data_IF_652363607568
#
_entry.id   IF_652363607568
#
_cell.length_a   1.000
_cell.length_b   1.000
_cell.length_c   1.000
_cell.angle_alpha   90.00
_cell.angle_beta   90.00
_cell.angle_gamma   90.00
#
_symmetry.space_group_name_H-M   'P 1'
#
loop_
_entity.id
_entity.type
_entity.pdbx_description
1 polymer ?
#
# COMPACT_ATOMS: atom_id res chain seq x y z
N UNK A 1 -1.05 38.99 -30.02
CA UNK A 1 -1.76 37.47 -29.63
C UNK A 1 -1.83 37.35 -27.45
N UNK A 2 -3.04 37.78 -27.29
CA UNK A 2 -3.58 37.91 -26.03
C UNK A 2 -2.81 35.92 -25.49
N UNK A 3 -2.77 36.51 -24.05
CA UNK A 3 -2.21 35.03 -22.81
C UNK A 3 -3.67 33.71 -23.46
N UNK A 4 -4.71 34.58 -23.07
CA UNK A 4 -5.66 32.89 -23.82
C UNK A 4 -5.43 32.50 -25.24
N UNK A 5 -4.62 33.18 -25.91
CA UNK A 5 -4.50 32.23 -27.66
C UNK A 5 -3.51 31.32 -27.49
N UNK A 6 -2.18 31.96 -26.43
CA UNK A 6 -1.15 30.75 -26.22
C UNK A 6 -1.31 29.86 -24.94
N UNK A 7 -2.56 29.80 -24.08
CA UNK A 7 -2.80 28.90 -23.66
C UNK A 7 -3.82 27.71 -24.46
N UNK A 8 -4.05 28.17 -25.50
CA UNK A 8 -5.04 27.28 -26.22
C UNK A 8 -4.26 26.12 -26.96
N UNK A 9 -2.76 26.65 -27.25
CA UNK A 9 -1.95 25.57 -28.06
C UNK A 9 -1.64 24.59 -28.09
N UNK A 10 -2.44 23.72 -27.80
CA UNK A 10 -2.29 21.99 -27.21
C UNK A 10 -0.91 21.61 -28.23
N UNK A 11 0.09 21.48 -27.55
CA UNK A 11 1.64 20.76 -28.07
C UNK A 11 1.02 19.95 -28.82
N UNK A 12 1.69 19.55 -30.25
CA UNK A 12 1.80 18.64 -31.32
C UNK A 12 1.95 17.17 -30.56
N UNK A 13 0.79 16.43 -31.48
CA UNK A 13 1.62 14.83 -30.71
C UNK A 13 3.04 14.81 -31.34
N UNK A 14 4.14 14.45 -30.40
CA UNK A 14 5.41 14.81 -31.17
C UNK A 14 6.03 15.37 -30.38
N UNK A 15 5.73 16.78 -29.43
CA UNK A 15 6.60 17.60 -28.88
C UNK A 15 6.91 16.95 -27.56
N UNK A 16 8.54 16.86 -27.83
CA UNK A 16 9.40 16.85 -26.35
C UNK A 16 8.49 17.28 -25.03
N UNK A 17 8.31 18.51 -24.74
CA UNK A 17 7.37 19.23 -23.64
C UNK A 17 6.06 18.83 -23.83
N UNK A 18 5.18 18.56 -22.97
CA UNK A 18 3.70 18.47 -22.82
C UNK A 18 3.07 19.65 -21.84
N UNK A 19 2.04 20.90 -22.47
CA UNK A 19 1.52 21.77 -21.35
C UNK A 19 0.34 22.26 -21.56
N UNK A 20 -0.39 21.81 -20.49
CA UNK A 20 -2.54 22.02 -20.95
C UNK A 20 -1.93 22.58 -19.01
N UNK A 21 -3.66 22.96 -19.83
CA UNK A 21 -4.19 23.90 -18.69
C UNK A 21 -5.72 22.67 -18.17
N UNK A 22 -6.63 23.00 -17.11
CA UNK A 22 -7.67 22.68 -16.83
C UNK A 22 -8.10 24.02 -15.67
N UNK A 23 -9.43 24.28 -16.53
CA UNK A 23 -9.74 25.30 -15.60
C UNK A 23 -10.17 25.35 -14.09
N UNK A 24 -11.19 25.60 -13.30
CA UNK A 24 -11.59 25.58 -12.35
C UNK A 24 -13.16 24.67 -12.30
N UNK A 25 -13.28 23.54 -11.33
CA UNK A 25 -14.20 22.44 -11.41
C UNK A 25 -14.85 22.14 -13.13
N UNK A 26 -13.85 22.42 -13.87
CA UNK A 26 -14.05 21.91 -15.57
C UNK A 26 -14.34 20.22 -15.92
N UNK A 27 -13.75 19.42 -15.03
CA UNK A 27 -14.09 18.02 -15.10
C UNK A 27 -14.67 17.10 -14.18
N UNK A 28 -15.36 16.07 -14.70
CA UNK A 28 -16.20 15.03 -14.12
C UNK A 28 -15.57 14.64 -12.92
N UNK A 29 -16.73 14.69 -11.91
CA UNK A 29 -17.14 14.79 -10.42
C UNK A 29 -16.35 16.40 -9.75
N UNK A 30 -16.05 17.35 -10.48
CA UNK A 30 -16.16 18.59 -9.65
C UNK A 30 -17.12 18.66 -8.85
N UNK A 31 -16.35 19.52 -7.15
CA UNK A 31 -17.40 19.66 -5.95
C UNK A 31 -17.96 20.88 -5.91
N UNK A 32 -18.06 21.70 -7.02
CA UNK A 32 -18.61 23.64 -7.10
C UNK A 32 -17.21 24.26 -6.56
N UNK A 33 -18.10 25.85 -6.05
CA UNK A 33 -16.83 26.54 -6.10
C UNK A 33 -16.61 26.74 -4.23
N UNK A 34 -15.40 26.88 -4.43
CA UNK A 34 -14.88 27.10 -2.75
C UNK A 34 -14.31 25.37 -2.39
N UNK A 35 -14.92 24.28 -3.11
CA UNK A 35 -14.70 23.06 -3.33
C UNK A 35 -12.67 22.90 -3.58
N UNK A 36 -11.91 21.79 -3.29
CA UNK A 36 -10.82 21.11 -3.52
C UNK A 36 -10.80 21.35 -4.69
N UNK A 37 -11.78 21.00 -6.00
CA UNK A 37 -11.45 20.79 -7.08
C UNK A 37 -11.67 22.79 -7.76
N UNK A 38 -12.06 23.28 -7.01
CA UNK A 38 -11.80 25.08 -7.60
C UNK A 38 -10.41 25.68 -7.34
N UNK A 39 -9.90 24.86 -8.74
CA UNK A 39 -8.33 26.17 -8.94
C UNK A 39 -8.28 25.57 -10.39
N UNK A 40 -7.40 26.52 -10.86
CA UNK A 40 -6.55 26.65 -12.22
C UNK A 40 -5.58 25.47 -12.37
N UNK A 41 -5.64 24.66 -13.35
CA UNK A 41 -4.28 23.63 -12.87
C UNK A 41 -3.74 23.65 -14.03
N UNK A 42 -2.04 24.45 -14.03
CA UNK A 42 -1.30 24.20 -15.25
C UNK A 42 -0.03 22.84 -15.15
N UNK A 43 0.18 22.61 -16.14
CA UNK A 43 1.01 20.89 -16.13
C UNK A 43 1.67 21.28 -17.06
N UNK A 44 3.05 21.30 -16.60
CA UNK A 44 4.19 20.70 -17.69
C UNK A 44 4.74 19.29 -17.84
N UNK A 45 4.84 18.64 -18.54
CA UNK A 45 5.61 17.55 -18.31
C UNK A 45 6.14 17.30 -19.97
N UNK A 46 6.84 15.55 -20.15
CA UNK A 46 7.99 15.41 -20.69
C UNK A 46 6.72 14.06 -21.64
N UNK A 47 7.34 14.00 -23.19
CA UNK A 47 6.68 12.97 -23.61
C UNK A 47 8.12 11.43 -23.45
N UNK A 48 8.25 11.11 -22.37
CA UNK A 48 9.37 10.47 -22.29
C UNK A 48 9.69 9.08 -21.24
N UNK A 49 10.00 8.02 -21.55
CA UNK A 49 10.08 7.18 -20.37
C UNK A 49 11.65 7.54 -19.79
N UNK A 50 11.37 7.64 -18.61
CA UNK A 50 12.66 8.18 -17.36
C UNK A 50 12.94 6.68 -16.51
N UNK A 51 13.87 5.95 -16.55
CA UNK A 51 14.63 4.88 -15.57
C UNK A 51 15.08 5.37 -14.55
N UNK A 52 14.60 5.28 -13.55
CA UNK A 52 15.42 5.78 -12.79
C UNK A 52 15.72 4.07 -11.38
N UNK A 53 17.11 4.50 -11.41
CA UNK A 53 17.31 3.28 -10.05
C UNK A 53 18.34 4.37 -8.98
N UNK A 54 17.72 4.58 -7.53
CA UNK A 54 17.66 5.06 -7.02
C UNK A 54 17.60 4.78 -5.06
N UNK A 55 19.04 5.05 -4.10
CA UNK A 55 18.79 4.26 -2.93
C UNK A 55 18.48 5.81 -1.94
N UNK A 56 17.22 5.82 -1.23
CA UNK A 56 17.25 7.04 -0.48
C UNK A 56 18.19 6.24 1.18
N UNK A 57 18.60 6.56 1.74
CA UNK A 57 18.75 6.40 3.09
C UNK A 57 17.41 7.06 4.26
N UNK A 58 16.84 7.84 3.78
CA UNK A 58 15.75 8.24 4.61
C UNK A 58 15.15 9.57 3.77
N UNK A 59 13.84 9.08 3.57
CA UNK A 59 13.07 10.05 2.84
C UNK A 59 12.16 11.06 4.05
N UNK A 60 12.61 12.36 4.00
CA UNK A 60 11.67 12.49 4.64
C UNK A 60 10.84 14.35 4.32
N UNK A 61 9.46 14.60 4.51
CA UNK A 61 9.45 15.50 3.52
C UNK A 61 7.74 16.28 5.15
N UNK A 62 8.04 17.59 4.82
CA UNK A 62 6.60 17.88 5.66
C UNK A 62 6.78 17.92 7.39
N UNK A 63 8.72 17.65 7.70
CA UNK A 63 8.92 17.86 8.69
C UNK A 63 8.26 19.07 10.02
N UNK A 64 7.41 19.37 10.89
CA UNK A 64 7.59 20.65 11.69
C UNK A 64 6.65 21.12 11.16
N UNK A 65 5.74 20.99 10.26
CA UNK A 65 4.52 21.86 9.43
C UNK A 65 3.45 21.60 10.25
N UNK A 66 2.41 22.29 9.24
CA UNK A 66 1.12 22.71 9.89
C UNK A 66 0.14 21.21 10.64
N UNK A 67 0.76 20.19 10.02
CA UNK A 67 0.52 18.91 10.75
C UNK A 67 0.74 18.12 12.16
N UNK A 68 2.00 19.27 12.48
CA UNK A 68 2.28 18.47 13.74
C UNK A 68 1.65 19.26 15.09
N UNK A 69 0.57 20.15 14.53
CA UNK A 69 -0.87 19.93 15.65
C UNK A 69 -1.84 18.66 16.03
N UNK A 70 -1.28 18.03 14.63
CA UNK A 70 -2.28 16.62 14.55
C UNK A 70 -1.79 15.53 15.96
N UNK A 71 0.00 15.80 16.25
CA UNK A 71 0.86 14.79 17.17
C UNK A 71 1.42 15.54 18.25
N UNK A 72 1.49 15.17 18.94
CA UNK A 72 2.09 15.08 20.21
C UNK A 72 3.50 15.25 20.20
N UNK A 73 4.33 14.59 19.33
CA UNK A 73 5.53 14.28 18.46
C UNK A 73 5.83 15.32 17.33
N UNK A 74 6.88 15.67 16.93
CA UNK A 74 7.40 16.55 15.83
C UNK A 74 7.21 14.89 14.75
N UNK A 75 6.67 15.15 13.95
CA UNK A 75 6.75 13.91 12.75
C UNK A 75 6.42 14.79 11.37
N UNK A 76 7.13 13.86 10.58
CA UNK A 76 6.64 14.29 9.30
C UNK A 76 5.79 13.79 8.30
N UNK A 77 5.06 14.58 7.04
CA UNK A 77 3.49 14.03 6.43
C UNK A 77 4.50 12.74 5.96
N UNK A 78 5.42 12.67 5.06
CA UNK A 78 5.98 11.49 4.47
C UNK A 78 7.51 11.00 5.10
N UNK A 79 8.16 9.87 6.07
CA UNK A 79 8.87 9.83 6.53
C UNK A 79 8.96 8.30 6.53
N UNK A 80 10.24 7.32 5.51
CA UNK A 80 10.41 6.28 5.19
C UNK A 80 11.81 6.05 4.90
N UNK A 81 12.19 5.15 5.63
CA UNK A 81 13.68 4.68 5.90
C UNK A 81 14.05 3.79 4.80
N UNK A 82 15.55 3.99 4.18
CA UNK A 82 15.95 3.18 3.19
C UNK A 82 14.81 2.72 1.78
N UNK A 83 13.88 4.12 1.51
CA UNK A 83 13.44 3.76 0.38
C UNK A 83 14.38 3.57 -1.19
N UNK A 84 13.98 2.86 -1.66
CA UNK A 84 14.83 2.61 -2.72
C UNK A 84 14.00 2.39 -3.93
N UNK A 85 14.20 3.22 -5.36
CA UNK A 85 13.47 3.08 -6.44
C UNK A 85 14.36 1.71 -7.55
N UNK A 86 12.98 0.75 -7.98
CA UNK A 86 14.00 -0.43 -9.00
C UNK A 86 12.67 -0.98 -9.60
N UNK A 87 13.33 -2.05 -10.11
CA UNK A 87 12.31 -2.45 -11.40
C UNK A 87 11.33 -3.83 -10.84
N UNK A 88 10.11 -4.25 -11.30
CA UNK A 88 9.53 -4.86 -10.58
C UNK A 88 9.81 -6.47 -11.89
N UNK A 89 9.48 -7.81 -11.07
CA UNK A 89 9.42 -8.91 -11.94
C UNK A 89 8.63 -8.94 -13.23
N UNK A 90 8.76 -9.77 -14.31
CA UNK A 90 7.76 -10.00 -14.87
C UNK A 90 5.96 -10.50 -14.80
N UNK A 91 5.62 -11.12 -14.06
CA UNK A 91 4.07 -11.29 -13.32
C UNK A 91 4.38 -9.84 -12.67
N UNK A 92 4.53 -8.99 -12.00
CA UNK A 92 4.66 -7.67 -11.92
C UNK A 92 3.77 -7.68 -10.03
N UNK A 93 4.49 -9.09 -9.38
CA UNK A 93 3.70 -9.12 -7.46
C UNK A 93 5.12 -9.85 -7.04
N UNK A 94 6.55 -9.31 -7.42
CA UNK A 94 7.41 -9.16 -6.54
C UNK A 94 8.49 -7.81 -7.17
N UNK A 95 9.04 -7.27 -6.42
CA UNK A 95 10.58 -6.33 -6.72
C UNK A 95 11.42 -6.66 -8.00
N UNK A 96 11.99 -6.72 -8.46
CA UNK A 96 13.13 -8.26 -9.62
C UNK A 96 13.90 -8.10 -8.74
N UNK A 97 14.67 -9.35 -9.05
CA UNK A 97 15.79 -9.82 -8.21
C UNK A 97 17.09 -9.64 -9.13
N UNK A 98 16.70 -9.35 -10.17
CA UNK A 98 17.91 -8.42 -10.96
C UNK A 98 18.80 -7.27 -9.98
N UNK A 99 17.95 -6.67 -9.08
CA UNK A 99 18.33 -5.94 -8.06
C UNK A 99 18.28 -4.57 -9.21
N UNK A 100 19.79 -3.79 -9.27
CA UNK A 100 20.68 -2.60 -9.56
C UNK A 100 20.53 -2.68 -11.54
N UNK A 101 20.03 -3.73 -11.51
CA UNK A 101 19.97 -3.87 -12.82
C UNK A 101 18.82 -3.79 -13.48
N UNK A 102 17.76 -3.22 -12.55
CA UNK A 102 16.14 -3.52 -13.01
C UNK A 102 15.91 -2.31 -12.62
N UNK A 103 15.08 -1.15 -13.67
CA UNK A 103 15.03 0.19 -13.30
C UNK A 103 13.23 0.62 -13.11
N UNK A 104 12.98 1.55 -11.97
CA UNK A 104 11.95 2.05 -11.93
C UNK A 104 11.36 3.01 -13.08
N UNK A 105 10.70 2.46 -13.70
CA UNK A 105 10.07 3.57 -14.95
C UNK A 105 9.02 4.05 -14.60
N UNK A 106 9.36 5.96 -14.93
CA UNK A 106 8.64 6.86 -14.99
C UNK A 106 7.96 7.11 -16.06
N UNK A 107 6.38 6.73 -16.89
CA UNK A 107 6.74 7.59 -17.82
C UNK A 107 5.69 8.93 -18.08
N UNK A 108 6.04 9.47 -19.10
CA UNK A 108 5.58 11.03 -18.99
C UNK A 108 5.41 11.69 -17.98
N UNK A 109 6.62 12.07 -17.08
CA UNK A 109 6.74 12.52 -16.00
C UNK A 109 6.00 14.26 -15.81
N UNK A 110 5.82 14.65 -15.06
CA UNK A 110 5.29 16.14 -15.21
C UNK A 110 5.27 16.70 -13.61
N UNK A 111 5.36 17.66 -14.15
CA UNK A 111 4.75 18.83 -12.65
C UNK A 111 3.41 19.62 -13.30
N UNK A 112 2.36 19.90 -12.06
CA UNK A 112 1.75 20.57 -12.31
C UNK A 112 1.36 21.13 -10.72
N UNK A 113 0.54 23.06 -11.73
CA UNK A 113 0.48 23.91 -10.39
C UNK A 113 -1.02 23.72 -10.19
N UNK A 114 -1.39 23.76 -8.69
CA UNK A 114 -2.32 24.39 -8.55
C UNK A 114 -2.50 25.94 -8.16
N UNK A 115 -3.50 26.97 -9.14
CA UNK A 115 -3.94 28.36 -8.91
C UNK A 115 -4.78 28.72 -8.14
N UNK A 116 -5.25 29.67 -7.48
CA UNK A 116 -6.55 29.89 -6.61
C UNK A 116 -6.45 31.78 -7.52
N UNK A 117 -7.42 32.03 -7.79
CA UNK A 117 -7.95 33.41 -8.25
C UNK A 117 -7.14 33.82 -9.58
N UNK A 118 -6.95 32.82 -10.36
CA UNK A 118 -5.72 32.79 -11.33
C UNK A 118 -6.82 34.32 -12.55
N UNK A 119 -7.66 34.30 -12.68
CA UNK A 119 -8.30 35.81 -12.76
C UNK A 119 -7.97 37.00 -12.69
N UNK A 120 -7.62 37.26 -11.26
CA UNK A 120 -7.46 37.90 -10.75
C UNK A 120 -6.08 38.34 -10.55
N UNK A 121 -5.08 38.96 -10.96
CA UNK A 121 -3.75 39.20 -10.89
C UNK A 121 -3.34 39.55 -9.66
N UNK A 122 -3.70 40.14 -8.83
CA UNK A 122 -3.25 40.59 -7.39
C UNK A 122 -3.92 39.39 -6.19
N UNK A 123 -4.76 38.56 -6.29
CA UNK A 123 -5.41 37.76 -5.56
C UNK A 123 -4.47 36.76 -5.95
N UNK A 124 -4.12 36.11 -7.38
CA UNK A 124 -3.87 34.90 -7.33
C UNK A 124 -2.60 34.39 -6.61
N UNK A 125 -2.88 33.14 -7.08
CA UNK A 125 -1.98 32.67 -5.85
C UNK A 125 -1.65 30.91 -6.33
N UNK A 126 -0.72 30.84 -6.12
CA UNK A 126 0.11 28.88 -6.15
C UNK A 126 -0.56 28.47 -4.52
N UNK A 127 -1.50 27.80 -4.88
CA UNK A 127 -1.96 26.86 -3.34
C UNK A 127 -1.02 25.41 -3.50
N UNK A 128 -0.81 25.24 -4.41
CA UNK A 128 -0.17 23.45 -4.26
C UNK A 128 1.14 23.22 -5.84
N UNK A 129 1.70 22.03 -5.21
CA UNK A 129 2.71 22.01 -6.33
C UNK A 129 2.38 20.19 -6.69
N UNK A 130 2.82 19.35 -7.39
CA UNK A 130 2.43 18.19 -8.06
C UNK A 130 3.90 17.68 -9.04
N UNK A 131 4.13 16.27 -8.51
CA UNK A 131 5.11 16.47 -9.42
C UNK A 131 4.81 14.39 -9.13
N UNK A 132 4.77 13.68 -10.83
CA UNK A 132 4.03 12.42 -10.77
C UNK A 132 4.52 11.94 -12.19
N UNK A 133 3.88 11.09 -13.27
CA UNK A 133 3.84 10.58 -13.98
C UNK A 133 2.62 10.28 -14.42
N UNK A 134 2.14 10.31 -16.13
CA UNK A 134 1.10 9.67 -16.53
C UNK A 134 0.73 7.88 -16.29
N UNK A 135 2.42 7.40 -16.04
CA UNK A 135 2.23 5.81 -15.46
C UNK A 135 4.00 5.59 -14.89
N UNK A 136 3.20 4.95 -13.72
CA UNK A 136 5.02 4.23 -13.62
C UNK A 136 4.86 2.47 -13.51
N UNK A 137 6.19 2.18 -13.50
CA UNK A 137 5.99 0.56 -13.38
C UNK A 137 7.35 0.29 -12.29
N UNK A 138 7.26 -0.27 -11.36
CA UNK A 138 8.55 -0.64 -10.61
C UNK A 138 8.20 -1.12 -9.63
N UNK A 139 8.68 -1.11 -8.28
CA UNK A 139 8.54 -1.35 -7.29
C UNK A 139 9.76 0.11 -6.81
N UNK A 140 8.93 0.50 -5.00
CA UNK A 140 9.46 1.81 -3.98
C UNK A 140 10.45 0.38 -2.81
N UNK A 141 11.10 0.37 -3.06
CA UNK A 141 11.34 -0.76 -1.72
C UNK A 141 11.68 0.02 -0.51
N UNK A 142 11.77 -0.41 0.44
CA UNK A 142 11.52 0.42 2.02
C UNK A 142 11.59 -0.53 3.11
N UNK A 143 12.26 0.09 4.07
CA UNK A 143 12.87 -0.10 5.04
C UNK A 143 13.87 -1.49 5.35
N UNK A 144 14.02 -2.13 6.38
CA UNK A 144 14.80 -3.30 7.35
C UNK A 144 14.27 -3.97 7.38
N UNK A 145 14.72 -5.53 7.35
CA UNK A 145 14.27 -6.75 8.65
C UNK A 145 15.64 -7.22 8.77
N UNK A 146 15.56 -6.89 10.32
CA UNK A 146 16.88 -7.32 11.41
C UNK A 146 16.64 -8.74 11.07
N UNK A 147 15.82 -9.72 10.91
CA UNK A 147 16.05 -10.84 10.93
C UNK A 147 16.30 -11.69 9.79
N UNK A 148 16.65 -10.99 8.78
CA UNK A 148 17.13 -11.33 7.34
C UNK A 148 16.31 -12.43 6.56
N UNK A 149 15.05 -12.26 6.59
CA UNK A 149 13.59 -13.00 6.29
C UNK A 149 13.93 -13.25 4.40
N UNK A 150 13.50 -14.01 4.10
CA UNK A 150 13.38 -14.25 2.69
C UNK A 150 12.33 -15.13 1.81
N UNK A 151 11.78 -14.95 0.90
CA UNK A 151 10.65 -15.54 0.26
C UNK A 151 10.92 -16.68 -0.41
N UNK A 152 11.11 -17.53 -0.49
CA UNK A 152 11.66 -18.90 -1.18
C UNK A 152 10.43 -18.69 -2.17
N UNK A 153 9.12 -18.85 -2.17
CA UNK A 153 8.06 -18.90 -2.64
C UNK A 153 8.32 -17.90 -4.36
N UNK A 154 9.35 -17.56 -4.31
CA UNK A 154 9.78 -16.29 -5.11
C UNK A 154 11.36 -16.84 -5.65
N UNK A 155 11.68 -18.00 -5.27
CA UNK A 155 13.20 -18.28 -5.05
C UNK A 155 14.11 -17.26 -4.50
N UNK A 156 13.36 -16.35 -3.56
CA UNK A 156 14.47 -15.03 -3.01
C UNK A 156 15.17 -15.50 -1.82
N UNK A 157 16.67 -14.72 -1.09
CA UNK A 157 16.98 -15.43 0.04
C UNK A 157 16.99 -14.01 0.34
N UNK A 158 17.01 -13.79 1.13
CA UNK A 158 17.32 -12.39 1.91
C UNK A 158 18.70 -11.78 2.41
N UNK A 159 18.73 -10.76 2.13
CA UNK A 159 20.43 -10.46 2.62
C UNK A 159 21.12 -10.80 3.91
N UNK A 160 20.95 -12.08 4.44
CA UNK A 160 20.86 -12.13 6.36
C UNK A 160 20.86 -11.46 6.90
N UNK A 161 21.19 -11.85 8.48
CA UNK A 161 20.58 -11.10 9.66
C UNK A 161 21.27 -10.09 9.60
N UNK A 162 20.50 -8.32 9.27
CA UNK A 162 21.46 -7.12 9.19
C UNK A 162 22.02 -6.41 10.44
N UNK A 163 21.91 -7.15 11.58
CA UNK A 163 22.37 -6.69 12.93
C UNK A 163 22.62 -7.91 13.88
N UNK A 164 23.85 -7.32 14.18
CA UNK A 164 24.65 -8.54 15.70
C UNK A 164 23.10 -8.55 16.66
N UNK A 165 23.28 -9.58 17.72
CA UNK A 165 22.64 -10.05 18.70
C UNK A 165 23.36 -9.52 19.62
N UNK A 166 22.74 -8.33 20.70
CA UNK A 166 20.88 -8.47 20.74
C UNK A 166 20.16 -7.70 19.26
N UNK A 167 19.54 -8.37 18.38
CA UNK A 167 19.01 -7.55 17.37
C UNK A 167 17.79 -6.57 17.87
N UNK A 168 18.49 -5.17 17.56
CA UNK A 168 18.15 -3.83 17.80
C UNK A 168 17.50 -2.97 16.27
N UNK A 169 16.03 -2.57 16.57
CA UNK A 169 15.74 -1.75 16.04
C UNK A 169 16.98 -0.33 16.19
N UNK A 170 17.56 -0.34 14.68
CA UNK A 170 18.39 0.92 14.92
C UNK A 170 17.91 2.13 14.67
N UNK A 171 16.43 2.50 14.18
CA UNK A 171 16.50 3.81 13.88
C UNK A 171 14.73 3.74 15.20
N UNK A 172 14.15 3.14 15.49
CA UNK A 172 13.47 3.41 16.44
C UNK A 172 13.92 3.30 17.54
N UNK A 173 14.59 1.88 18.12
CA UNK A 173 14.99 1.54 19.28
C UNK A 173 13.72 0.10 19.52
N UNK A 174 14.14 -0.56 20.64
CA UNK A 174 13.53 -1.63 21.12
C UNK A 174 14.18 -2.98 20.27
N UNK A 175 14.04 -4.15 20.98
CA UNK A 175 14.49 -5.01 20.68
C UNK A 175 13.59 -5.93 19.77
N UNK A 176 14.19 -6.52 18.54
CA UNK A 176 13.36 -8.01 18.07
C UNK A 176 13.17 -8.83 18.54
N UNK A 177 12.38 -9.75 18.82
CA UNK A 177 11.75 -10.83 18.84
C UNK A 177 11.88 -11.94 17.56
N UNK A 178 12.79 -12.53 17.20
CA UNK A 178 12.39 -13.00 16.31
C UNK A 178 11.52 -14.56 16.02
N UNK A 179 11.65 -14.56 17.29
CA UNK A 179 10.01 -15.99 17.62
C UNK A 179 8.64 -15.09 18.21
N UNK A 180 8.56 -14.04 18.06
CA UNK A 180 7.46 -13.11 17.96
C UNK A 180 6.72 -13.59 16.79
N UNK A 181 4.95 -13.64 16.94
CA UNK A 181 4.92 -14.10 15.90
C UNK A 181 3.42 -12.53 15.45
N UNK A 182 3.14 -12.15 16.69
CA UNK A 182 2.48 -10.90 16.62
C UNK A 182 2.70 -9.58 17.38
N UNK A 183 2.15 -8.72 17.52
CA UNK A 183 2.57 -7.50 18.51
C UNK A 183 4.07 -6.82 18.23
N UNK A 184 4.13 -5.87 19.16
CA UNK A 184 5.82 -5.18 19.32
C UNK A 184 6.79 -6.20 18.81
N UNK A 185 6.95 -7.12 19.46
CA UNK A 185 7.73 -7.83 19.22
C UNK A 185 8.85 -8.22 17.81
N UNK A 186 7.60 -8.33 16.57
CA UNK A 186 7.24 -8.40 15.37
C UNK A 186 8.45 -7.05 14.74
N UNK A 187 7.29 -5.93 15.72
CA UNK A 187 7.63 -4.40 14.78
C UNK A 187 8.90 -3.98 14.93
N UNK A 188 9.45 -4.54 16.08
CA UNK A 188 10.90 -4.15 16.39
C UNK A 188 12.17 -4.78 15.66
N UNK A 189 11.34 -6.02 14.62
CA UNK A 189 12.17 -6.33 13.64
C UNK A 189 11.91 -5.58 12.47
N UNK A 190 11.69 -4.39 12.30
CA UNK A 190 11.42 -3.91 11.01
C UNK A 190 11.17 -2.09 11.40
N UNK A 191 12.33 -1.36 10.24
CA UNK A 191 12.13 -0.05 10.25
C UNK A 191 11.52 -0.32 8.12
N UNK A 192 10.36 0.59 7.93
CA UNK A 192 10.02 0.81 6.85
C UNK A 192 9.25 2.22 7.10
N UNK A 193 8.01 2.38 6.87
CA UNK A 193 7.75 3.45 6.91
C UNK A 193 6.88 4.46 8.35
N UNK A 194 7.18 5.29 8.45
CA UNK A 194 7.37 5.25 9.89
C UNK A 194 5.86 6.69 9.63
N UNK A 195 5.88 7.39 8.78
CA UNK A 195 4.19 8.06 8.94
C UNK A 195 4.20 8.23 7.07
N UNK A 196 2.95 8.06 6.55
CA UNK A 196 2.70 8.56 5.13
C UNK A 196 1.26 9.41 5.28
N UNK A 197 0.99 10.64 4.40
CA UNK A 197 0.09 11.22 4.51
C UNK A 197 -0.05 11.25 2.66
N UNK A 198 -1.44 10.87 2.62
CA UNK A 198 -1.46 10.18 1.31
C UNK A 198 -2.75 9.34 1.04
N UNK A 199 -2.99 8.94 -0.35
CA UNK A 199 -4.32 8.35 -0.15
C UNK A 199 -3.16 6.57 -1.05
N UNK A 200 -3.09 5.56 -0.63
CA UNK A 200 -3.25 4.67 -1.36
C UNK A 200 -4.47 3.16 -1.92
N UNK A 201 -4.49 2.97 -2.98
CA UNK A 201 -5.31 2.16 -3.31
C UNK A 201 -4.91 0.68 -3.62
N UNK A 202 -4.88 -0.21 -3.07
CA UNK A 202 -4.33 -1.15 -2.68
C UNK A 202 -4.84 -2.77 -3.13
N UNK A 203 -4.04 -3.14 -4.18
CA UNK A 203 -4.08 -4.71 -4.37
C UNK A 203 -3.52 -5.32 -2.87
N UNK A 204 -4.16 -6.21 -2.47
CA UNK A 204 -3.49 -7.11 -1.54
C UNK A 204 -3.63 -8.90 -1.28
N UNK A 205 -2.86 -9.26 -1.34
CA UNK A 205 -3.30 -10.61 -0.85
C UNK A 205 -1.64 -11.39 0.33
N UNK A 206 -2.73 -12.51 0.82
CA UNK A 206 -2.22 -12.65 2.00
C UNK A 206 -2.48 -14.55 2.37
N UNK A 207 -1.70 -15.03 2.90
CA UNK A 207 -1.76 -16.46 2.98
C UNK A 207 -1.68 -16.60 5.07
N UNK A 208 -2.58 -17.23 5.52
CA UNK A 208 -2.41 -16.80 6.91
C UNK A 208 -2.54 -18.00 7.57
N UNK A 209 -1.37 -18.66 8.08
CA UNK A 209 -1.85 -19.71 9.18
C UNK A 209 -2.06 -19.24 10.59
N UNK A 210 -3.15 -19.58 10.95
CA UNK A 210 -3.11 -19.15 12.81
C UNK A 210 -3.36 -19.84 13.40
N UNK A 211 -2.79 -20.18 14.84
CA UNK A 211 -3.40 -20.88 15.75
C UNK A 211 -3.49 -20.25 16.96
N UNK A 212 -5.18 -20.82 17.34
CA UNK A 212 -5.92 -19.96 18.68
C UNK A 212 -5.80 -21.46 19.51
N UNK A 213 -6.12 -20.83 20.97
CA UNK A 213 -6.87 -21.65 22.28
C UNK A 213 -7.58 -20.96 22.48
N UNK A 214 -8.65 -21.88 21.70
CA UNK A 214 -10.51 -21.70 22.12
C UNK A 214 -10.72 -22.12 23.42
N UNK A 215 -11.36 -21.02 23.58
CA UNK A 215 -11.86 -21.31 25.64
C UNK A 215 -10.97 -21.87 26.27
N UNK A 216 -9.35 -21.42 26.22
CA UNK A 216 -8.35 -21.75 26.58
C UNK A 216 -8.17 -23.41 26.57
N UNK A 217 -8.74 -24.56 26.41
CA UNK A 217 -8.92 -25.92 26.46
C UNK A 217 -8.59 -26.79 24.44
N UNK A 218 -9.16 -25.83 23.76
CA UNK A 218 -8.77 -26.39 22.56
C UNK A 218 -7.51 -25.48 21.60
N UNK A 219 -6.49 -26.16 21.42
CA UNK A 219 -5.78 -25.34 20.62
C UNK A 219 -5.94 -25.65 19.17
N UNK A 220 -6.11 -24.65 18.83
CA UNK A 220 -6.63 -25.07 17.18
C UNK A 220 -5.88 -24.19 15.69
N UNK A 221 -5.40 -24.72 14.92
CA UNK A 221 -5.30 -24.18 13.93
C UNK A 221 -5.99 -23.72 12.92
N UNK A 222 -5.52 -22.85 12.05
CA UNK A 222 -6.24 -22.38 10.73
C UNK A 222 -5.37 -22.07 9.87
N UNK A 223 -5.99 -22.49 8.83
CA UNK A 223 -5.18 -22.13 7.43
C UNK A 223 -6.03 -21.34 6.55
N UNK A 224 -5.62 -20.11 6.00
CA UNK A 224 -6.07 -19.24 5.26
C UNK A 224 -6.16 -18.90 4.45
N UNK A 225 -6.48 -17.77 3.52
CA UNK A 225 -5.72 -16.79 2.56
C UNK A 225 -6.99 -15.75 2.27
N UNK A 226 -6.34 -14.85 1.36
CA UNK A 226 -7.36 -13.75 0.43
C UNK A 226 -6.54 -13.27 -0.51
N UNK A 227 -7.50 -12.66 -1.72
CA UNK A 227 -6.43 -12.21 -2.53
C UNK A 227 -6.27 -12.96 -3.28
N UNK A 228 -5.36 -12.20 -4.63
CA UNK A 228 -5.01 -13.51 -5.64
C UNK A 228 -3.25 -13.70 -4.92
N UNK A 229 -3.14 -15.45 -5.26
CA UNK A 229 -1.61 -16.04 -4.88
C UNK A 229 -1.20 -16.40 -6.13
N UNK A 230 0.38 -16.59 -5.76
CA UNK A 230 1.15 -16.85 -6.88
C UNK A 230 2.39 -17.34 -5.99
N UNK A 231 2.81 -18.61 -5.39
CA UNK A 231 1.80 -19.27 -5.87
C UNK A 231 0.61 -19.88 -5.09
N UNK A 232 -0.32 -20.99 -5.45
CA UNK A 232 -1.44 -21.05 -5.18
C UNK A 232 -1.14 -21.28 -3.55
N UNK A 233 -1.61 -20.90 -2.22
CA UNK A 233 -1.74 -21.22 -1.34
C UNK A 233 -3.14 -21.67 -0.11
N UNK A 234 -3.68 -22.36 0.23
CA UNK A 234 -4.38 -22.32 0.88
C UNK A 234 -5.60 -22.49 0.06
N UNK A 235 -6.24 -22.65 -0.76
CA UNK A 235 -7.32 -22.22 -1.80
C UNK A 235 -7.44 -21.02 -2.88
N UNK A 236 -6.03 -20.04 -2.22
CA UNK A 236 -6.00 -18.85 -3.29
C UNK A 236 -4.99 -18.99 -4.30
N UNK A 237 -5.69 -18.94 -5.76
CA UNK A 237 -4.22 -18.63 -6.31
C UNK A 237 -4.49 -17.13 -7.74
N UNK A 238 -4.32 -17.71 -8.55
CA UNK A 238 -3.84 -16.17 -9.52
C UNK A 238 -5.41 -16.03 -10.17
N UNK A 239 -6.81 -16.60 -9.85
CA UNK A 239 -7.46 -16.57 -10.50
C UNK A 239 -8.78 -16.07 -9.38
N UNK A 240 -7.87 -15.82 -8.00
CA UNK A 240 -9.00 -15.30 -6.50
C UNK A 240 -9.33 -14.14 -7.04
N UNK A 241 -10.50 -14.32 -7.00
CA UNK A 241 -10.52 -12.28 -6.82
C UNK A 241 -9.64 -11.64 -5.87
N UNK A 242 -9.24 -10.43 -6.67
CA UNK A 242 -8.19 -9.44 -5.80
C UNK A 242 -9.27 -9.05 -4.31
N UNK A 243 -8.41 -8.80 -3.69
CA UNK A 243 -8.57 -7.96 -2.49
C UNK A 243 -8.32 -6.63 -2.51
N UNK A 244 -9.33 -5.61 -2.17
CA UNK A 244 -9.04 -4.19 -2.85
C UNK A 244 -9.25 -3.38 -1.80
N UNK A 245 -8.75 -2.57 -1.04
CA UNK A 245 -8.06 -1.90 0.34
C UNK A 245 -7.71 -0.06 0.01
N UNK A 246 -8.94 0.54 0.28
CA UNK A 246 -8.26 2.37 0.44
C UNK A 246 -7.80 2.53 1.72
N UNK A 247 -6.79 2.86 1.64
CA UNK A 247 -5.96 3.99 2.70
C UNK A 247 -6.06 4.90 2.59
N UNK A 248 -6.27 6.31 3.33
CA UNK A 248 -6.71 6.95 3.31
C UNK A 248 -6.33 7.85 4.44
N UNK A 249 -5.71 9.18 4.65
CA UNK A 249 -5.10 9.95 5.64
C UNK A 249 -3.95 10.93 5.86
N UNK A 250 -3.59 11.50 6.40
CA UNK A 250 -2.53 12.36 7.16
C UNK A 250 -1.71 11.50 8.28
N UNK A 251 0.07 11.27 7.92
CA UNK A 251 0.55 10.90 8.58
C UNK A 251 -0.17 9.75 9.14
N UNK A 252 -0.27 8.61 8.57
CA UNK A 252 -0.63 7.18 8.84
C UNK A 252 0.50 6.45 9.04
N UNK A 253 0.24 5.30 10.18
CA UNK A 253 1.43 4.64 10.78
C UNK A 253 1.31 3.17 10.11
N UNK A 254 -0.51 2.75 9.79
CA UNK A 254 -0.77 1.78 10.34
C UNK A 254 -2.23 1.14 9.38
N UNK A 255 -1.61 -0.01 8.56
CA UNK A 255 -2.40 -0.68 7.53
C UNK A 255 -3.54 -1.44 8.95
N UNK A 256 -5.14 -0.81 8.87
CA UNK A 256 -6.46 -0.98 9.06
C UNK A 256 -6.69 -1.87 8.18
N UNK A 257 -6.84 -3.35 7.97
CA UNK A 257 -7.54 -4.07 7.32
C UNK A 257 -8.97 -4.50 7.68
N UNK A 258 -10.06 -3.92 7.44
CA UNK A 258 -11.06 -4.28 8.31
C UNK A 258 -12.30 -5.53 7.27
N UNK A 259 -12.95 -6.42 8.14
CA UNK A 259 -13.52 -7.81 7.40
C UNK A 259 -12.86 -8.12 6.47
N UNK A 260 -11.66 -8.59 6.18
CA UNK A 260 -11.52 -9.46 5.43
C UNK A 260 -11.97 -10.92 4.74
N UNK A 261 -12.52 -11.30 4.27
CA UNK A 261 -13.46 -12.35 3.57
C UNK A 261 -12.07 -13.01 3.38
N UNK A 262 -12.03 -14.31 4.14
CA UNK A 262 -11.13 -15.03 3.64
C UNK A 262 -11.76 -16.39 3.28
N UNK A 263 -10.75 -16.87 2.82
CA UNK A 263 -11.15 -18.55 2.14
C UNK A 263 -10.14 -19.40 2.67
N UNK A 264 -11.24 -20.23 3.41
CA UNK A 264 -10.61 -20.96 4.86
C UNK A 264 -10.19 -22.55 4.09
N UNK A 265 -9.41 -23.10 4.11
CA UNK A 265 -8.62 -24.47 3.32
C UNK A 265 -8.80 -25.57 4.32
N UNK A 266 -8.09 -25.02 5.31
CA UNK A 266 -8.25 -26.48 6.31
C UNK A 266 -8.51 -25.71 7.93
N UNK A 267 -8.91 -26.32 8.82
CA UNK A 267 -9.49 -25.95 10.32
C UNK A 267 -8.75 -27.11 11.10
N UNK A 268 -7.58 -27.41 11.83
CA UNK A 268 -7.29 -28.55 12.53
C UNK A 268 -7.57 -27.93 14.49
N UNK A 269 -8.86 -28.81 14.54
CA UNK A 269 -9.01 -28.58 16.50
C UNK A 269 -7.87 -29.36 17.30
N UNK A 270 -7.07 -29.98 16.59
CA UNK A 270 -5.93 -30.83 17.27
C UNK A 270 -6.72 -31.60 18.23
N UNK A 271 -8.02 -32.42 18.17
CA UNK A 271 -8.20 -33.36 18.37
C UNK A 271 -7.31 -34.78 19.18
N UNK A 272 -7.24 -34.66 20.39
CA UNK A 272 -6.34 -35.64 20.89
C UNK A 272 -7.09 -37.07 21.21
N UNK A 273 -6.37 -37.97 21.39
CA UNK A 273 -7.06 -39.26 20.62
C UNK A 273 -7.94 -39.73 22.33
N UNK A 274 -8.03 -39.00 23.43
CA UNK A 274 -8.56 -38.80 24.98
C UNK A 274 -9.48 -38.02 24.84
N UNK A 275 -10.34 -37.32 23.40
CA UNK A 275 -11.17 -36.33 23.30
C UNK A 275 -11.90 -36.26 21.86
N UNK A 276 -11.24 -37.48 21.14
CA UNK A 276 -11.71 -37.43 19.83
C UNK A 276 -13.09 -37.99 19.42
N UNK A 277 -13.46 -38.80 20.40
CA UNK A 277 -15.53 -38.74 20.45
C UNK A 277 -16.03 -37.48 20.48
N UNK A 278 -15.85 -36.18 21.19
CA UNK A 278 -15.85 -34.97 21.62
C UNK A 278 -15.63 -34.38 20.35
N UNK A 279 -14.18 -33.85 20.19
CA UNK A 279 -13.96 -33.42 19.28
C UNK A 279 -13.95 -33.72 17.80
N UNK A 280 -13.69 -35.50 17.09
CA UNK A 280 -13.96 -35.69 16.10
C UNK A 280 -15.20 -35.33 15.22
N UNK A 281 -15.90 -34.99 15.84
CA UNK A 281 -17.64 -34.71 15.04
C UNK A 281 -17.31 -33.19 15.05
N UNK A 282 -16.84 -32.54 16.06
CA UNK A 282 -16.62 -30.89 15.64
C UNK A 282 -15.49 -30.62 14.16
N UNK A 283 -14.48 -31.74 14.10
CA UNK A 283 -13.39 -31.47 13.42
C UNK A 283 -14.34 -31.45 11.77
N UNK A 284 -14.94 -32.93 12.08
CA UNK A 284 -16.09 -33.28 10.60
C UNK A 284 -16.53 -32.02 10.12
N UNK A 285 -17.66 -31.65 10.92
CA UNK A 285 -17.91 -29.76 11.04
C UNK A 285 -17.33 -28.79 10.30
N UNK A 286 -16.38 -29.15 11.21
CA UNK A 286 -15.26 -28.03 10.37
C UNK A 286 -14.99 -28.01 9.41
N UNK A 287 -13.91 -29.32 9.03
CA UNK A 287 -13.60 -28.96 7.72
C UNK A 287 -15.10 -29.41 6.35
N UNK A 288 -16.22 -29.67 6.72
CA UNK A 288 -16.91 -29.52 5.57
C UNK A 288 -18.17 -28.60 5.43
N UNK A 289 -18.14 -27.54 6.24
CA UNK A 289 -19.14 -26.63 6.42
C UNK A 289 -18.30 -25.22 6.37
N UNK A 290 -17.33 -25.09 6.94
CA UNK A 290 -16.96 -23.96 7.19
C UNK A 290 -15.67 -23.70 6.36
N UNK A 291 -15.81 -23.11 5.14
CA UNK A 291 -15.26 -22.55 3.71
C UNK A 291 -14.95 -21.21 4.16
N UNK A 292 -15.52 -20.45 4.30
CA UNK A 292 -15.17 -19.15 3.81
C UNK A 292 -15.22 -17.95 6.07
N UNK A 293 -14.80 -17.79 6.20
CA UNK A 293 -14.95 -16.09 7.03
C UNK A 293 -14.46 -14.85 7.10
N UNK A 294 -14.33 -14.17 8.71
CA UNK A 294 -14.00 -12.82 8.50
C UNK A 294 -12.86 -12.51 9.15
N UNK A 295 -12.25 -12.18 9.00
CA UNK A 295 -10.51 -11.57 9.72
C UNK A 295 -10.31 -9.64 9.51
N UNK A 296 -10.15 -9.42 11.12
CA UNK A 296 -9.11 -8.05 11.01
C UNK A 296 -7.74 -8.21 11.04
N UNK A 297 -7.02 -7.15 10.69
CA UNK A 297 -5.40 -7.17 10.74
C UNK A 297 -5.85 -5.16 10.78
N UNK A 298 -4.65 -5.29 11.77
CA UNK A 298 -3.53 -4.29 12.02
C UNK A 298 -2.37 -4.04 11.44
N UNK A 299 -1.46 -3.98 11.04
CA UNK A 299 -0.36 -3.78 10.17
C UNK A 299 0.33 -2.49 10.63
N UNK A 300 1.39 -2.63 11.47
CA UNK A 300 2.44 -1.29 11.41
C UNK A 300 3.15 -1.28 10.18
N UNK A 301 3.06 0.10 9.61
CA UNK A 301 3.18 0.46 8.17
C UNK A 301 4.96 0.05 8.41
N UNK A 302 5.90 0.03 9.17
CA UNK A 302 7.06 -0.50 9.48
C UNK A 302 7.34 -1.76 8.69
N UNK A 303 6.68 -2.48 8.64
CA UNK A 303 6.56 -3.87 8.30
C UNK A 303 6.77 -3.73 6.51
N UNK A 304 6.07 -3.17 6.25
CA UNK A 304 6.21 -3.01 4.85
C UNK A 304 7.16 -2.80 4.17
N UNK A 305 7.70 -3.32 3.39
CA UNK A 305 9.02 -3.13 2.74
C UNK A 305 9.39 -3.21 1.46
N UNK A 306 7.64 -3.18 0.34
CA UNK A 306 7.88 -2.70 -0.84
C UNK A 306 6.67 -2.63 -0.62
N UNK A 307 6.17 -1.07 -1.96
CA UNK A 307 5.01 -1.26 -2.64
C UNK A 307 5.12 -1.91 -4.24
N UNK A 308 4.29 -2.31 -4.69
CA UNK A 308 4.47 -2.63 -6.34
C UNK A 308 3.62 -1.87 -7.15
N UNK A 309 4.31 -1.59 -7.86
CA UNK A 309 2.98 -0.12 -8.82
C UNK A 309 3.38 -0.94 -10.54
N UNK A 310 2.90 -1.82 -10.84
CA UNK A 310 2.85 -2.46 -12.16
C UNK A 310 2.04 -1.76 -13.08
N UNK A 311 2.62 -0.74 -14.12
CA UNK A 311 1.52 -0.16 -15.02
C UNK A 311 0.68 0.77 -14.08
N UNK A 312 0.73 0.86 -12.82
CA UNK A 312 0.27 2.23 -12.11
C UNK A 312 0.10 3.44 -12.41
N UNK A 313 -0.98 4.17 -13.23
CA UNK A 313 -1.54 5.57 -13.10
C UNK A 313 -1.85 6.76 -12.14
N UNK A 314 -1.76 7.77 -12.69
CA UNK A 314 -2.26 8.99 -11.38
C UNK A 314 -0.89 8.55 -10.25
N UNK A 315 -0.08 7.97 -10.26
CA UNK A 315 0.90 8.14 -9.50
C UNK A 315 1.45 9.61 -8.90
N UNK A 316 1.56 10.40 -7.90
CA UNK A 316 1.84 11.47 -7.53
C UNK A 316 2.65 11.51 -6.15
N UNK A 317 3.13 12.58 -6.08
CA UNK A 317 3.61 13.08 -4.93
C UNK A 317 3.24 14.64 -4.66
N UNK A 318 2.49 15.34 -3.90
CA UNK A 318 2.47 16.25 -3.89
C UNK A 318 2.75 17.45 -2.72
N UNK A 319 2.37 19.01 -2.32
CA UNK A 319 2.16 19.52 -1.24
C UNK A 319 1.17 20.91 -1.69
N UNK A 320 0.68 21.07 -0.89
CA UNK A 320 -0.61 22.00 -0.31
C UNK A 320 -0.59 22.74 0.44
N UNK A 321 -0.90 23.55 0.41
CA UNK A 321 -1.36 24.83 2.12
C UNK A 321 -2.87 24.59 2.35
N UNK A 322 -3.91 24.50 1.32
CA UNK A 322 -5.10 24.03 1.65
C UNK A 322 -5.40 22.48 1.00
N UNK A 323 -7.06 21.78 1.32
CA UNK A 323 -7.36 20.80 0.24
C UNK A 323 -7.05 21.07 -1.10
N UNK A 324 -6.72 20.20 -1.89
CA UNK A 324 -6.69 20.03 -3.43
C UNK A 324 -6.94 18.45 -3.97
N UNK A 325 -7.85 18.44 -4.70
CA UNK A 325 -8.31 17.50 -5.55
C UNK A 325 -7.73 17.31 -6.83
N UNK A 326 -6.63 16.51 -6.82
CA UNK A 326 -5.66 17.04 -8.14
C UNK A 326 -6.28 16.20 -9.52
N UNK A 327 -6.29 16.93 -10.54
CA UNK A 327 -6.44 16.04 -11.76
C UNK A 327 -5.80 14.83 -12.04
N UNK A 328 -6.73 14.09 -12.62
CA UNK A 328 -6.18 12.47 -13.13
C UNK A 328 -5.19 13.19 -14.16
N UNK A 329 -3.81 12.38 -14.51
CA UNK A 329 -3.74 12.64 -15.91
C UNK A 329 -4.32 12.22 -17.31
N UNK A 330 -5.11 11.83 -17.03
CA UNK A 330 -6.08 11.77 -18.62
C UNK A 330 -7.04 12.53 -18.43
N UNK A 331 -7.33 13.22 -17.72
CA UNK A 331 -9.26 14.61 -17.67
C UNK A 331 -9.94 13.60 -17.67
N UNK A 332 -10.14 12.25 -17.07
CA UNK A 332 -11.39 11.83 -17.11
C UNK A 332 -11.35 10.81 -15.62
N UNK A 333 -12.24 10.16 -16.18
CA UNK A 333 -12.88 9.20 -15.09
C UNK A 333 -11.61 7.89 -14.82
N UNK A 334 -11.58 6.98 -13.73
CA UNK A 334 -10.55 5.96 -14.04
C UNK A 334 -11.57 4.62 -14.83
N UNK A 335 -10.50 4.09 -15.63
CA UNK A 335 -10.53 3.07 -16.70
C UNK A 335 -11.31 2.11 -15.86
N UNK A 336 -12.70 1.58 -16.04
CA UNK A 336 -13.15 0.73 -15.60
C UNK A 336 -12.88 -0.98 -16.01
N UNK A 337 -11.95 -0.61 -16.76
CA UNK A 337 -11.47 -2.07 -17.10
C UNK A 337 -10.43 -2.54 -16.92
N UNK A 338 -9.64 -1.98 -16.12
CA UNK A 338 -7.68 -2.26 -15.74
C UNK A 338 -8.03 -3.47 -14.70
N UNK A 339 -7.25 -4.35 -15.15
CA UNK A 339 -6.81 -5.17 -14.19
C UNK A 339 -6.67 -5.26 -12.95
N UNK A 340 -7.31 -5.32 -11.98
CA UNK A 340 -6.82 -5.42 -10.53
C UNK A 340 -6.71 -4.27 -9.81
N UNK A 341 -7.92 -3.38 -10.67
CA UNK A 341 -7.81 -1.94 -9.76
C UNK A 341 -9.53 -1.37 -9.17
N UNK A 342 -9.72 -1.40 -7.65
CA UNK A 342 -10.55 -1.02 -7.54
C UNK A 342 -11.80 0.06 -8.18
N UNK A 343 -11.50 0.26 -9.31
CA UNK A 343 -12.61 1.10 -9.96
C UNK A 343 -13.29 -0.24 -11.50
N UNK A 344 -12.17 -0.90 -10.97
CA UNK A 344 -13.13 -2.14 -11.89
C UNK A 344 -14.17 -3.14 -11.39
N UNK A 345 -15.43 -2.56 -11.54
CA UNK A 345 -16.56 -3.57 -11.29
C UNK A 345 -16.82 -4.49 -11.38
N UNK A 346 -16.05 -5.28 -12.22
CA UNK A 346 -16.07 -6.85 -12.33
C UNK A 346 -15.09 -7.57 -11.27
N UNK A 347 -14.76 -6.94 -9.96
CA UNK A 347 -14.37 -7.35 -9.12
C UNK A 347 -15.77 -7.31 -7.71
N UNK A 348 -16.28 -6.10 -7.95
CA UNK A 348 -17.51 -5.80 -6.87
C UNK A 348 -17.17 -5.03 -5.41
N UNK A 349 -16.11 -4.34 -5.60
CA UNK A 349 -15.15 -3.51 -4.53
C UNK A 349 -15.13 -2.31 -4.89
N UNK A 350 -15.79 -1.76 -5.57
CA UNK A 350 -15.84 -0.40 -5.66
C UNK A 350 -15.74 0.35 -5.21
N UNK A 351 -14.72 1.61 -4.63
CA UNK A 351 -14.37 2.30 -2.97
C UNK A 351 -15.74 3.27 -2.86
N UNK A 352 -15.90 3.39 -2.11
CA UNK A 352 -17.32 4.02 -1.44
C UNK A 352 -16.59 5.89 -1.14
N UNK A 353 -15.15 5.88 -1.84
CA UNK A 353 -14.31 7.84 -1.81
C UNK A 353 -14.68 8.25 -2.99
N UNK A 354 -15.59 7.64 -3.99
CA UNK A 354 -16.31 8.78 -4.52
C UNK A 354 -14.62 8.60 -6.23
N UNK A 355 -13.32 8.27 -5.73
CA UNK A 355 -12.68 7.97 -6.52
C UNK A 355 -12.85 7.67 -8.60
N UNK A 356 -13.83 6.74 -8.07
CA UNK A 356 -14.08 5.92 -9.40
C UNK A 356 -15.03 6.89 -10.05
N UNK A 357 -15.68 7.81 -9.58
CA UNK A 357 -16.66 8.29 -10.16
C UNK A 357 -16.62 10.16 -10.28
N UNK A 358 -15.00 10.21 -9.98
CA UNK A 358 -14.00 11.47 -10.65
C UNK A 358 -12.87 11.84 -11.49
N UNK A 359 -12.52 12.62 -12.31
CA UNK A 359 -11.65 12.89 -13.13
C UNK A 359 -10.18 13.71 -12.34
N UNK A 360 -10.94 13.80 -11.14
CA UNK A 360 -9.80 14.23 -10.02
C UNK A 360 -9.15 12.69 -8.95
N UNK A 361 -8.41 13.03 -8.45
CA UNK A 361 -7.51 12.25 -7.62
C UNK A 361 -8.42 12.52 -6.41
N UNK A 362 -8.50 11.28 -5.43
CA UNK A 362 -9.27 12.01 -3.71
C UNK A 362 -8.46 12.83 -3.46
N UNK A 363 -9.10 13.82 -2.78
CA UNK A 363 -8.46 15.23 -2.03
C UNK A 363 -7.32 14.84 -1.20
N UNK A 364 -5.90 15.52 -1.76
CA UNK A 364 -5.26 15.81 -0.73
C UNK A 364 -4.93 16.65 0.27
N UNK A 365 -5.28 16.33 1.55
CA UNK A 365 -5.22 17.66 2.51
C UNK A 365 -3.67 18.46 2.62
N UNK A 366 -3.91 19.15 3.55
CA UNK A 366 -3.13 20.46 3.64
C UNK A 366 -0.90 19.61 3.77
N UNK A 367 -0.19 20.45 3.05
CA UNK A 367 1.04 19.26 3.46
C UNK A 367 1.15 18.52 2.68
N UNK A 368 2.31 17.44 3.21
CA UNK A 368 2.82 16.55 1.67
C UNK A 368 2.11 15.55 1.48
N UNK A 369 1.62 14.69 0.40
CA UNK A 369 0.96 13.84 -0.10
C UNK A 369 1.21 12.99 -0.97
N UNK A 370 1.33 11.96 -0.43
CA UNK A 370 1.22 10.72 -1.75
C UNK A 370 0.31 10.17 -2.13
N UNK A 371 -0.04 10.34 -3.61
CA UNK A 371 -0.99 9.15 -4.08
C UNK A 371 -0.56 7.84 -5.09
N UNK A 372 -0.99 7.17 -4.36
CA UNK A 372 -0.43 5.88 -5.39
C UNK A 372 -1.47 4.77 -5.59
N UNK A 373 -2.40 4.94 -6.58
CA UNK A 373 -3.84 4.40 -6.90
C UNK A 373 -3.49 3.06 -7.43
N UNK A 374 -3.63 1.94 -7.23
CA UNK A 374 -3.73 0.68 -7.95
C UNK A 374 -1.99 0.17 -7.66
N UNK A 375 -1.53 0.77 -6.56
CA UNK A 375 -0.64 0.14 -5.85
C UNK A 375 -0.79 -1.90 -4.99
N UNK A 376 0.51 -2.64 -4.75
CA UNK A 376 0.01 -3.78 -4.68
C UNK A 376 1.11 -4.36 -3.52
N UNK A 377 0.82 -5.09 -2.59
CA UNK A 377 0.91 -5.95 -1.63
C UNK A 377 0.79 -7.14 -1.80
N UNK A 378 1.56 -8.08 -2.52
CA UNK A 378 0.95 -9.08 -2.64
C UNK A 378 2.02 -10.34 -2.52
N UNK A 379 1.66 -11.77 -2.49
CA UNK A 379 1.72 -12.80 -2.15
C UNK A 379 2.60 -13.16 -0.67
N UNK A 380 1.75 -12.57 -0.03
CA UNK A 380 1.86 -12.34 1.72
C UNK A 380 1.91 -13.74 2.09
N UNK A 381 3.09 -14.10 2.92
CA UNK A 381 2.94 -15.36 3.33
C UNK A 381 4.13 -15.95 4.71
N UNK A 382 3.22 -15.56 5.96
CA UNK A 382 4.05 -15.68 7.56
C UNK A 382 5.09 -16.96 7.47
N UNK A 383 6.15 -17.13 7.82
CA UNK A 383 7.22 -17.56 7.41
C UNK A 383 6.45 -18.65 8.68
N UNK A 384 6.48 -18.30 9.53
CA UNK A 384 5.83 -18.81 10.98
C UNK A 384 4.10 -18.72 11.10
N UNK A 385 3.28 -19.86 12.09
CA UNK A 385 2.31 -19.66 12.31
C UNK A 385 1.89 -18.63 13.36
N UNK A 386 1.05 -17.61 12.78
CA UNK A 386 0.60 -16.77 14.20
C UNK A 386 -0.13 -16.86 15.21
N UNK A 387 0.62 -17.01 16.86
CA UNK A 387 -0.25 -17.32 17.35
C UNK A 387 -0.78 -16.33 17.86
N UNK A 388 -2.23 -16.60 17.72
CA UNK A 388 -3.39 -15.47 18.43
C UNK A 388 -3.74 -15.49 20.05
N UNK A 389 -3.17 -16.19 20.28
CA UNK A 389 -3.02 -16.76 22.27
C UNK A 389 -4.67 -17.25 22.47
N UNK A 390 -5.65 -16.61 23.72
CA UNK A 390 -6.72 -17.40 23.87
C UNK A 390 -7.81 -16.73 23.19
N UNK A 391 -9.22 -16.91 22.97
CA UNK A 391 -9.66 -16.66 22.04
C UNK A 391 -10.99 -17.40 22.51
N UNK A 392 -11.99 -16.57 23.05
CA UNK A 392 -13.18 -17.06 23.48
C UNK A 392 -14.27 -17.62 22.43
N UNK A 393 -15.57 -18.32 22.74
CA UNK A 393 -16.11 -18.94 21.52
C UNK A 393 -16.95 -17.21 21.26
N UNK A 394 -17.70 -16.71 21.59
CA UNK A 394 -17.89 -15.65 20.97
C UNK A 394 -16.93 -14.90 20.11
N UNK A 395 -16.18 -14.80 19.87
CA UNK A 395 -15.04 -14.41 19.10
C UNK A 395 -14.87 -15.12 18.01
N UNK A 396 -14.68 -16.27 18.55
CA UNK A 396 -14.79 -17.71 17.24
C UNK A 396 -16.10 -17.13 16.28
N UNK A 397 -17.15 -17.63 16.76
CA UNK A 397 -18.48 -17.25 16.16
C UNK A 397 -18.57 -16.33 15.28
N UNK A 398 -17.84 -15.27 15.76
CA UNK A 398 -18.11 -13.67 14.92
C UNK A 398 -17.26 -13.57 13.75
N UNK A 399 -16.31 -14.73 13.77
CA UNK A 399 -15.45 -14.71 12.41
C UNK A 399 -16.03 -15.48 11.18
N UNK A 400 -17.62 -15.72 11.54
CA UNK A 400 -18.15 -16.78 10.76
C UNK A 400 -18.84 -15.29 9.97
N UNK A 401 -19.06 -14.10 10.24
CA UNK A 401 -19.51 -12.85 9.75
C UNK A 401 -18.94 -11.89 9.74
N UNK A 402 -19.15 -10.68 8.64
CA UNK A 402 -18.30 -9.24 8.29
C UNK A 402 -17.94 -8.73 9.81
N UNK A 403 -18.42 -9.17 11.27
CA UNK A 403 -18.07 -8.25 12.27
C UNK A 403 -17.34 -8.64 12.65
N UNK A 404 -16.86 -10.00 12.41
CA UNK A 404 -15.55 -10.52 12.92
C UNK A 404 -14.77 -9.59 13.94
N UNK A 405 -14.92 -10.30 15.17
CA UNK A 405 -13.96 -9.16 16.14
C UNK A 405 -12.79 -9.75 16.48
N UNK A 406 -12.23 -10.55 16.07
CA UNK A 406 -11.09 -11.04 16.35
C UNK A 406 -9.81 -9.99 15.33
N UNK A 407 -9.44 -9.17 16.27
CA UNK A 407 -8.31 -8.43 15.30
C UNK A 407 -6.48 -8.84 15.35
N UNK A 408 -6.06 -8.91 14.31
CA UNK A 408 -4.56 -9.68 15.08
C UNK A 408 -3.82 -8.37 14.40
N UNK A 409 -2.94 -8.20 15.52
CA UNK A 409 -1.98 -6.62 15.93
C UNK A 409 -0.77 -7.04 15.44
N UNK A 410 -0.31 -6.45 14.07
CA UNK A 410 1.29 -6.25 13.93
C UNK A 410 1.54 -8.09 13.55
N UNK A 411 0.76 -8.60 13.13
CA UNK A 411 1.16 -10.23 12.35
C UNK A 411 2.45 -10.16 11.93
N UNK A 412 3.48 -11.17 12.21
CA UNK A 412 4.27 -11.01 11.15
C UNK A 412 4.25 -11.75 9.90
N UNK A 413 4.81 -10.94 9.05
CA UNK A 413 4.57 -10.95 7.53
C UNK A 413 5.99 -11.18 6.84
N UNK A 414 6.00 -11.70 5.24
CA UNK A 414 7.06 -11.64 4.97
C UNK A 414 6.80 -10.83 3.57
N UNK A 415 7.23 -9.72 3.49
CA UNK A 415 7.97 -8.87 2.40
C UNK A 415 8.81 -8.26 2.79
N UNK A 416 10.09 -9.39 2.50
CA UNK A 416 11.43 -9.09 2.68
C UNK A 416 11.99 -8.56 1.44
N UNK A 417 12.85 -7.40 1.67
CA UNK A 417 13.53 -6.41 1.12
C UNK A 417 14.29 -6.45 -0.04
N UNK A 418 14.18 -6.54 -1.40
CA UNK A 418 15.29 -7.10 -2.37
C UNK A 418 15.96 -6.26 -2.24
N UNK A 419 17.83 -6.53 -2.57
CA UNK A 419 18.72 -5.99 -2.44
C UNK A 419 18.82 -4.67 -3.16
N UNK A 420 19.10 -3.58 -3.90
CA UNK A 420 18.93 -1.96 -5.08
C UNK A 420 20.49 -1.59 -4.91
N UNK A 421 21.60 -2.51 -4.02
CA UNK A 421 22.47 -1.91 -3.73
C UNK A 421 23.87 -2.38 -5.52
N UNK A 422 24.16 -1.07 -6.18
CA UNK A 422 24.97 -0.95 -7.12
C UNK A 422 26.86 -1.05 -6.77
N UNK A 423 27.69 -1.84 -7.29
CA UNK A 423 29.14 -1.38 -7.45
C UNK A 423 30.01 -2.29 -6.78
N UNK A 424 31.31 -2.22 -6.31
CA UNK A 424 31.56 -2.51 -5.35
C UNK A 424 31.45 -1.84 -4.22
N UNK A 425 31.03 -1.08 -4.33
CA UNK A 425 31.35 0.06 -3.03
C UNK A 425 29.68 -0.25 -2.42
N UNK A 426 29.03 -1.03 -2.99
CA UNK A 426 27.63 -1.51 -2.76
C UNK A 426 26.59 -0.02 -1.83
N UNK A 427 26.55 0.62 -2.96
CA UNK A 427 25.85 1.83 -2.57
C UNK A 427 24.34 1.29 -2.33
N UNK A 428 23.85 1.04 -1.33
CA UNK A 428 22.40 0.95 -0.35
C UNK A 428 22.33 2.26 0.18
#
# INVERSE_FOLDING_TARGET
>A
MDDENLAQVTGQNGSLFLSDHIGANELAGQQGVGSPTDFDFYRMGMDVKLNLNMNIAKFQLGCGGVNDLLTTSPACDIDIDYLSFMGINNDGDFPSLDGPDSAFELIRPYVELAIKNDDAATLREVVGFKVGGQRINGALTMGRDYTGAGKASEGYTGPGVESLAPLINQEHGGICNPGATTGQGVVNCHSGINSVSGFLSLELSAAIRARANIAGFITTDLNTCFGRMNPTQYGCHSGTTPFLVDAGGTRMQQLHVAAAKLSIDAIDLNCQWWNILVCGPAQLVADSLITEGYGQLVIDMRQVHYLLTPDTENFFISVQREPVAWPNYSKALPLSNVAYDACNPSYGQIPSNGRCGSAYAPTANTGWWLNAPGAKLLNINPPDRINVGNVDIGTVVSLLGPEGRLIIDNPKIDLPRVSNCYGSAVFC
#
